data_IF_923565583759
#
_entry.id   IF_923565583759
#
_cell.length_a   1.000
_cell.length_b   1.000
_cell.length_c   1.000
_cell.angle_alpha   90.00
_cell.angle_beta   90.00
_cell.angle_gamma   90.00
#
_symmetry.space_group_name_H-M   'P 1'
#
loop_
_entity.id
_entity.type
_entity.pdbx_description
1 polymer ?
#
# COMPACT_ATOMS: atom_id res chain seq x y z
N UNK A 1 15.96 -5.75 -8.70
CA UNK A 1 15.39 -5.43 -9.52
C UNK A 1 13.68 -6.02 -9.51
N UNK A 2 12.45 -4.88 -10.18
CA UNK A 2 11.05 -5.68 -10.32
C UNK A 2 10.91 -6.68 -11.10
N UNK A 3 12.14 -7.00 -12.13
CA UNK A 3 12.09 -8.22 -12.73
C UNK A 3 12.34 -9.46 -11.85
N UNK A 4 13.48 -9.42 -10.74
CA UNK A 4 13.91 -9.95 -9.87
C UNK A 4 12.32 -10.63 -9.13
N UNK A 5 12.06 -9.39 -8.48
CA UNK A 5 10.95 -9.81 -7.11
C UNK A 5 9.84 -10.53 -8.54
N UNK A 6 9.58 -10.05 -9.61
CA UNK A 6 8.43 -10.66 -10.17
C UNK A 6 8.79 -12.42 -10.59
N UNK A 7 9.91 -13.09 -10.72
CA UNK A 7 10.15 -14.35 -10.93
C UNK A 7 10.55 -14.92 -9.86
N UNK A 8 10.64 -13.91 -8.57
CA UNK A 8 10.52 -14.54 -7.02
C UNK A 8 9.00 -15.02 -6.79
N UNK A 9 8.28 -13.96 -7.26
CA UNK A 9 6.85 -14.60 -7.13
C UNK A 9 6.17 -15.74 -7.97
N UNK A 10 6.98 -16.00 -9.20
CA UNK A 10 6.77 -16.98 -9.80
C UNK A 10 7.03 -18.32 -8.85
N UNK A 11 8.52 -17.92 -8.73
CA UNK A 11 8.73 -19.38 -8.27
C UNK A 11 8.52 -20.03 -6.65
N UNK A 12 8.12 -19.02 -5.57
CA UNK A 12 6.99 -19.24 -4.66
C UNK A 12 6.04 -19.67 -5.30
N UNK A 13 5.25 -19.02 -5.76
CA UNK A 13 4.13 -19.61 -6.24
C UNK A 13 3.82 -21.41 -6.44
N UNK A 14 4.43 -21.48 -7.89
CA UNK A 14 5.25 -23.07 -8.06
C UNK A 14 5.59 -23.62 -7.45
N UNK A 15 6.78 -23.40 -5.62
CA UNK A 15 7.20 -24.33 -4.95
C UNK A 15 5.75 -23.86 -3.65
N UNK A 16 5.15 -23.30 -3.57
CA UNK A 16 3.22 -23.68 -2.80
C UNK A 16 2.65 -24.44 -2.94
N UNK A 17 2.36 -24.47 -4.66
CA UNK A 17 1.75 -25.33 -5.37
C UNK A 17 2.21 -26.97 -4.96
N UNK A 18 3.56 -26.99 -5.56
CA UNK A 18 4.07 -28.57 -5.01
C UNK A 18 3.80 -28.59 -3.44
N UNK A 19 4.25 -28.10 -2.62
CA UNK A 19 4.21 -28.14 -1.59
C UNK A 19 2.62 -28.35 -0.70
N UNK A 20 1.21 -27.89 -1.51
CA UNK A 20 -0.12 -27.98 -1.31
C UNK A 20 -0.17 -26.74 -0.21
N UNK A 21 0.93 -25.83 0.07
CA UNK A 21 1.02 -24.88 0.93
C UNK A 21 0.03 -24.16 0.67
N UNK A 22 -1.16 -23.45 1.31
CA UNK A 22 -2.35 -22.26 1.24
C UNK A 22 -1.70 -21.14 1.20
N UNK A 23 -0.94 -20.45 1.84
CA UNK A 23 0.10 -19.44 1.80
C UNK A 23 1.66 -19.46 1.63
N UNK A 24 1.76 -18.11 0.80
CA UNK A 24 3.49 -18.18 0.89
C UNK A 24 4.03 -16.66 1.01
N UNK A 25 5.09 -16.27 0.95
CA UNK A 25 5.51 -15.00 1.24
C UNK A 25 7.02 -15.17 0.48
N UNK A 26 7.11 -13.35 -0.13
CA UNK A 26 8.54 -13.25 -0.65
C UNK A 26 8.79 -12.45 0.03
N UNK A 27 10.34 -12.68 0.40
CA UNK A 27 10.99 -11.20 1.52
C UNK A 27 12.47 -11.01 0.70
N UNK A 28 12.42 -9.50 0.25
CA UNK A 28 13.39 -8.92 -0.31
C UNK A 28 13.98 -7.64 0.30
N UNK A 29 15.07 -8.04 0.88
CA UNK A 29 15.37 -7.12 2.18
C UNK A 29 14.77 -6.54 3.22
N UNK A 30 13.98 -5.04 3.04
CA UNK A 30 13.06 -4.75 4.25
C UNK A 30 11.64 -5.10 3.49
N UNK A 31 11.35 -5.57 2.58
CA UNK A 31 10.13 -6.20 2.43
C UNK A 31 9.43 -7.31 2.07
N UNK A 32 8.54 -7.94 2.72
CA UNK A 32 7.92 -8.91 2.69
C UNK A 32 6.64 -8.59 2.07
N UNK A 33 6.10 -9.66 1.12
CA UNK A 33 4.67 -9.90 0.74
C UNK A 33 4.14 -10.86 1.08
N UNK A 34 3.22 -10.89 1.39
CA UNK A 34 2.09 -12.60 1.77
C UNK A 34 1.56 -12.98 0.40
N UNK A 35 1.41 -14.07 0.30
CA UNK A 35 0.33 -14.36 -1.18
C UNK A 35 -0.72 -15.33 -0.52
N UNK A 36 -2.42 -15.45 -0.87
CA UNK A 36 -2.80 -16.40 -0.55
C UNK A 36 -2.33 -17.36 -2.19
N UNK A 37 -2.47 -18.44 -1.54
CA UNK A 37 -1.96 -19.22 -2.96
C UNK A 37 -2.95 -20.21 -3.50
N UNK A 38 -3.80 -20.58 -2.41
CA UNK A 38 -5.00 -21.89 -2.82
C UNK A 38 -6.15 -20.78 -3.23
N UNK A 39 -7.15 -21.16 -4.45
CA UNK A 39 -8.34 -20.71 -4.78
C UNK A 39 -8.41 -19.86 -5.56
N UNK A 40 -7.45 -19.44 -6.33
CA UNK A 40 -7.10 -18.09 -7.46
C UNK A 40 -6.85 -18.51 -8.47
N UNK A 41 -7.04 -17.47 -9.71
CA UNK A 41 -6.76 -17.66 -11.10
C UNK A 41 -5.21 -17.54 -11.12
N UNK A 42 -4.53 -18.53 -11.69
CA UNK A 42 -2.84 -18.44 -11.56
C UNK A 42 -2.13 -17.17 -12.93
N UNK A 43 -3.38 -16.47 -13.73
CA UNK A 43 -2.48 -15.79 -14.38
C UNK A 43 -2.89 -13.98 -13.40
N UNK A 44 -3.17 -13.86 -12.37
CA UNK A 44 -3.63 -12.87 -11.84
C UNK A 44 -2.94 -13.17 -10.32
N UNK A 45 -1.97 -13.26 -10.23
CA UNK A 45 -0.95 -13.53 -8.73
C UNK A 45 -0.95 -12.39 -8.63
N UNK A 46 -0.81 -11.07 -9.08
CA UNK A 46 -0.85 -10.07 -8.36
C UNK A 46 -1.75 -9.95 -7.10
N UNK A 47 -3.04 -10.36 -7.85
CA UNK A 47 -4.26 -9.78 -7.00
C UNK A 47 -4.86 -10.34 -6.04
N UNK A 48 -3.42 -12.02 -5.28
CA UNK A 48 -3.98 -12.50 -4.34
C UNK A 48 -2.75 -12.27 -2.91
N UNK A 49 -2.20 -11.12 -3.48
CA UNK A 49 -1.38 -10.53 -2.36
C UNK A 49 -2.94 -10.21 -0.76
N UNK A 50 -1.96 -10.49 0.40
CA UNK A 50 -2.66 -10.41 1.17
C UNK A 50 -1.79 -9.65 2.49
N UNK A 51 -2.52 -8.82 3.46
CA UNK A 51 -1.50 -7.89 4.22
C UNK A 51 -0.92 -8.53 5.41
N UNK A 52 -0.86 -10.21 5.73
CA UNK A 52 0.51 -11.18 6.29
C UNK A 52 -0.33 -12.24 6.32
N UNK A 53 0.60 -13.25 6.21
CA UNK A 53 0.13 -15.11 7.08
C UNK A 53 -0.87 -14.73 8.43
N UNK A 54 -1.87 -15.56 7.83
CA UNK A 54 -2.52 -15.69 8.89
C UNK A 54 -1.98 -16.38 10.41
N UNK A 55 -1.82 -16.45 11.60
CA UNK A 55 -1.59 -16.67 12.98
C UNK A 55 -2.58 -18.15 12.92
N UNK A 56 -1.71 -19.01 13.04
CA UNK A 56 -2.19 -20.33 13.27
C UNK A 56 -3.85 -20.82 13.29
N UNK A 57 -4.61 -21.39 11.94
CA UNK A 57 -5.75 -21.21 11.84
C UNK A 57 -6.48 -20.17 11.85
N UNK A 58 -5.80 -18.96 11.72
CA UNK A 58 -7.13 -17.63 11.54
C UNK A 58 -6.87 -17.42 9.79
N UNK A 59 -7.29 -16.18 10.15
CA UNK A 59 -7.73 -15.74 8.31
C UNK A 59 -6.91 -14.88 8.58
N UNK A 60 -6.67 -14.20 7.01
CA UNK A 60 -5.24 -13.42 6.79
C UNK A 60 -6.15 -11.89 7.58
N UNK A 61 -5.35 -11.27 8.00
CA UNK A 61 -5.40 -10.01 8.72
C UNK A 61 -6.16 -9.34 7.28
N UNK A 62 -7.27 -8.03 7.94
CA UNK A 62 -7.69 -7.42 6.88
C UNK A 62 -6.45 -6.22 6.83
N UNK A 63 -5.92 -5.56 7.58
CA UNK A 63 -4.66 -4.63 7.15
C UNK A 63 -3.42 -5.38 7.87
N UNK A 64 -2.11 -4.39 7.27
CA UNK A 64 -1.25 -5.30 7.76
C UNK A 64 -0.24 -3.78 8.92
N UNK A 65 -0.73 -2.96 8.54
CA UNK A 65 -0.23 -1.40 9.40
C UNK A 65 -0.89 -1.13 10.49
N UNK A 66 -1.11 -1.12 11.65
CA UNK A 66 -1.77 -0.68 12.72
C UNK A 66 -0.79 0.54 13.55
N UNK A 67 -1.46 1.59 13.86
CA UNK A 67 -0.61 2.49 14.31
C UNK A 67 -0.44 2.50 16.24
N UNK A 68 0.70 2.87 16.49
CA UNK A 68 1.27 2.48 17.91
C UNK A 68 1.41 1.05 18.03
N UNK A 69 1.20 -0.02 17.27
CA UNK A 69 1.68 -1.84 17.35
C UNK A 69 2.45 -1.60 17.00
N UNK A 70 4.34 -2.45 18.09
CA UNK A 70 5.14 -2.68 18.33
C UNK A 70 5.84 -3.38 16.97
N UNK A 71 4.78 -4.40 16.30
CA UNK A 71 5.61 -4.85 15.56
C UNK A 71 4.57 -4.55 13.80
N UNK A 72 3.68 -3.65 13.89
CA UNK A 72 2.98 -3.47 12.38
C UNK A 72 2.72 -1.91 12.45
N UNK A 73 3.18 -1.12 13.24
CA UNK A 73 3.48 0.26 12.60
C UNK A 73 4.33 0.84 11.62
N UNK A 74 4.11 1.65 11.21
CA UNK A 74 5.04 2.41 10.05
C UNK A 74 6.22 2.42 11.05
N UNK A 75 6.86 1.91 10.19
CA UNK A 75 8.53 2.46 10.43
C UNK A 75 8.81 3.85 10.02
N UNK A 76 10.09 5.07 10.38
CA UNK A 76 10.50 5.70 10.05
C UNK A 76 11.44 5.92 8.66
N UNK A 77 10.96 6.01 7.84
CA UNK A 77 11.80 6.32 6.61
C UNK A 77 13.19 7.03 6.24
N UNK A 78 14.18 6.97 5.73
CA UNK A 78 15.69 7.48 5.86
C UNK A 78 14.88 8.43 4.78
N UNK A 79 15.75 9.52 4.77
CA UNK A 79 15.44 10.22 3.68
C UNK A 79 15.43 10.17 2.12
N UNK A 80 16.45 9.21 2.16
CA UNK A 80 17.03 8.30 0.28
C UNK A 80 15.87 7.31 0.21
N UNK A 81 15.33 6.69 1.30
CA UNK A 81 14.51 5.58 1.30
C UNK A 81 13.16 6.49 0.44
N UNK A 82 12.34 7.77 1.28
CA UNK A 82 11.74 8.48 1.12
C UNK A 82 11.95 9.00 -1.06
N UNK A 83 12.75 9.51 -1.22
CA UNK A 83 13.05 10.19 -2.59
C UNK A 83 12.60 8.93 -3.31
N UNK A 84 13.73 7.78 -3.25
CA UNK A 84 13.32 6.60 -3.89
C UNK A 84 12.04 5.95 -4.04
N UNK A 85 11.24 6.33 -3.01
CA UNK A 85 9.72 5.59 -2.77
C UNK A 85 8.72 7.09 -4.10
N UNK A 86 9.05 8.12 -3.98
CA UNK A 86 8.73 9.11 -4.49
C UNK A 86 8.42 9.08 -5.94
N UNK A 87 10.02 8.80 -5.97
CA UNK A 87 10.24 8.73 -7.94
C UNK A 87 9.45 7.50 -8.25
N UNK A 88 9.23 6.27 -7.60
CA UNK A 88 8.96 4.86 -8.11
C UNK A 88 7.15 5.43 -8.56
N UNK A 89 6.53 5.90 -7.04
CA UNK A 89 5.32 6.69 -7.28
C UNK A 89 5.11 7.75 -8.52
N UNK A 90 5.77 8.57 -8.75
CA UNK A 90 5.69 9.30 -9.76
C UNK A 90 5.56 8.58 -11.20
N UNK A 91 6.78 7.28 -11.57
CA UNK A 91 7.19 6.70 -12.80
C UNK A 91 5.59 6.03 -12.88
N UNK A 92 5.33 5.56 -11.77
CA UNK A 92 3.62 4.64 -11.76
C UNK A 92 2.77 5.56 -12.47
N UNK A 93 2.57 6.59 -12.24
CA UNK A 93 1.49 7.63 -12.15
C UNK A 93 1.68 7.65 -13.86
N UNK A 94 2.65 8.45 -14.09
CA UNK A 94 3.19 8.63 -15.04
C UNK A 94 3.40 8.05 -16.22
N UNK A 95 3.08 6.54 -16.31
CA UNK A 95 2.75 5.60 -17.10
C UNK A 95 3.69 5.56 -18.64
N UNK A 96 5.08 5.67 -18.05
CA UNK A 96 5.68 6.15 -19.57
C UNK A 96 5.59 7.02 -20.52
N UNK A 97 4.57 8.23 -19.97
CA UNK A 97 4.38 9.60 -20.55
C UNK A 97 2.86 9.43 -21.18
N UNK A 98 2.20 8.56 -20.58
CA UNK A 98 0.44 8.64 -20.86
C UNK A 98 -0.07 10.26 -20.03
N UNK A 99 0.36 10.69 -19.14
CA UNK A 99 -0.22 11.53 -18.38
C UNK A 99 1.41 12.77 -18.48
N UNK A 100 0.88 13.92 -18.49
CA UNK A 100 1.75 15.01 -18.38
C UNK A 100 2.55 15.05 -17.21
N UNK A 101 3.90 15.02 -16.97
CA UNK A 101 4.68 15.03 -16.14
C UNK A 101 4.34 15.71 -14.99
N UNK A 102 3.60 17.25 -14.76
CA UNK A 102 2.58 18.22 -14.17
C UNK A 102 1.78 17.40 -13.55
N UNK A 103 0.75 17.06 -14.28
CA UNK A 103 -0.16 16.08 -13.83
C UNK A 103 -0.08 14.81 -12.91
N UNK A 104 1.00 14.22 -13.29
CA UNK A 104 1.84 12.83 -12.80
C UNK A 104 2.38 13.24 -11.37
N UNK A 105 3.05 14.38 -11.40
CA UNK A 105 2.88 15.34 -10.08
C UNK A 105 1.83 16.07 -9.13
N UNK A 106 0.87 16.25 -9.78
CA UNK A 106 0.15 16.76 -8.84
C UNK A 106 -0.98 15.32 -8.23
N UNK A 107 -0.75 14.41 -9.54
CA UNK A 107 -1.83 13.32 -8.56
C UNK A 107 -0.88 12.56 -7.15
N UNK A 108 0.21 12.20 -7.24
CA UNK A 108 1.48 12.15 -6.59
C UNK A 108 1.43 12.99 -4.66
N UNK A 109 1.32 14.31 -5.46
CA UNK A 109 0.92 15.23 -4.21
C UNK A 109 -0.23 14.63 -3.45
N UNK A 110 -1.43 14.24 -4.24
CA UNK A 110 -2.74 14.11 -3.73
C UNK A 110 -2.66 13.06 -2.62
N UNK A 111 -1.75 11.69 -3.61
CA UNK A 111 -1.88 10.75 -2.65
C UNK A 111 -0.92 10.74 -1.26
N UNK A 112 0.19 12.04 -1.36
CA UNK A 112 1.60 11.98 -0.46
C UNK A 112 -0.05 13.12 0.59
N UNK A 113 -0.64 13.44 0.31
CA UNK A 113 -1.28 14.58 1.36
C UNK A 113 -2.17 13.33 2.31
N UNK A 114 -3.10 12.51 1.41
CA UNK A 114 -4.14 11.61 1.77
C UNK A 114 -2.89 10.35 3.03
N UNK A 115 -1.54 10.02 2.57
CA UNK A 115 -0.91 9.37 3.70
C UNK A 115 -0.50 10.18 4.84
N UNK A 116 -0.38 11.31 4.52
CA UNK A 116 0.21 12.11 5.82
C UNK A 116 -0.72 12.76 6.59
N UNK A 117 -2.53 12.86 5.97
CA UNK A 117 -3.42 12.99 6.75
C UNK A 117 -3.41 12.00 7.47
N UNK A 118 -3.51 10.84 6.84
CA UNK A 118 -4.17 9.35 7.53
C UNK A 118 -2.99 9.21 8.84
N UNK A 119 -1.43 9.33 8.89
CA UNK A 119 -0.68 9.17 9.41
C UNK A 119 -0.78 9.65 11.00
N UNK A 120 -1.23 11.11 10.76
CA UNK A 120 -1.40 12.40 11.43
C UNK A 120 -2.72 12.68 12.04
N UNK A 121 -3.64 11.16 11.58
CA UNK A 121 -5.20 11.60 12.61
C UNK A 121 -5.68 10.55 12.84
N UNK A 122 -5.36 9.17 12.60
CA UNK A 122 -5.36 7.71 13.08
C UNK A 122 -5.11 7.49 14.38
N UNK A 123 -6.30 7.25 14.66
CA UNK A 123 -6.01 6.77 16.62
C UNK A 123 -4.89 5.81 16.74
N UNK A 124 -4.40 5.63 17.56
CA UNK A 124 -3.26 4.72 18.22
C UNK A 124 -4.29 3.43 18.46
N UNK A 125 -3.75 2.11 17.91
CA UNK A 125 -4.60 0.93 17.63
C UNK A 125 -5.46 0.80 16.61
N UNK A 126 -5.71 1.67 15.77
CA UNK A 126 -6.33 1.69 14.88
C UNK A 126 -5.58 1.27 13.28
N UNK A 127 -6.09 0.63 12.55
CA UNK A 127 -5.55 0.13 11.03
C UNK A 127 -5.49 1.53 10.52
N UNK A 128 -4.60 1.80 9.81
CA UNK A 128 -4.65 3.13 8.95
C UNK A 128 -5.24 2.55 7.38
N UNK A 129 -5.73 3.60 7.38
CA UNK A 129 -6.94 3.77 5.78
C UNK A 129 -5.60 3.85 4.41
N UNK A 130 -4.56 4.47 4.92
CA UNK A 130 -3.78 4.70 3.36
C UNK A 130 -2.97 3.19 3.28
N UNK A 131 -3.49 2.43 3.21
CA UNK A 131 -2.75 1.09 2.74
C UNK A 131 -3.79 -0.19 1.90
N UNK A 132 -3.46 -0.93 1.09
CA UNK A 132 -4.11 -2.11 0.72
C UNK A 132 -4.31 -3.44 1.58
N UNK A 133 -5.47 -3.46 1.59
CA UNK A 133 -6.12 -4.62 2.63
C UNK A 133 -6.52 -5.82 1.75
N UNK A 134 -6.25 -7.03 2.26
CA UNK A 134 -6.21 -8.24 2.22
C UNK A 134 -7.63 -8.37 0.92
N UNK A 135 -7.89 -8.92 -0.07
CA UNK A 135 -8.87 -9.13 -0.74
C UNK A 135 -9.77 -7.65 -1.18
N UNK A 136 -9.13 -6.34 -1.00
CA UNK A 136 -9.60 -5.58 -1.72
C UNK A 136 -9.34 -5.13 -2.88
N UNK A 137 -10.68 -4.44 -3.60
CA UNK A 137 -10.61 -4.86 -5.25
C UNK A 137 -9.83 -2.78 -4.94
N UNK A 138 -9.28 -2.62 -6.71
CA UNK A 138 -8.45 -1.07 -6.97
C UNK A 138 -10.22 0.01 -6.53
N UNK A 139 -11.12 -0.60 -6.91
CA UNK A 139 -12.55 0.57 -6.37
C UNK A 139 -12.91 0.61 -4.67
N UNK A 140 -12.62 -0.35 -4.32
CA UNK A 140 -12.65 -0.40 -2.40
C UNK A 140 -11.43 0.28 -2.00
N UNK A 141 -10.09 0.47 -2.85
CA UNK A 141 -9.15 0.83 -2.53
C UNK A 141 -9.21 2.31 -2.74
N UNK A 142 -9.89 3.02 -4.29
CA UNK A 142 -10.07 3.86 -4.54
C UNK A 142 -11.39 4.74 -3.78
N UNK A 143 -12.18 4.33 -3.07
CA UNK A 143 -13.10 4.73 -2.41
C UNK A 143 -12.84 5.31 -1.21
N UNK A 144 -11.63 4.97 -0.73
CA UNK A 144 -11.12 4.74 0.85
C UNK A 144 -10.13 6.47 0.68
N UNK A 145 -9.50 6.16 -0.21
CA UNK A 145 -8.22 6.84 -0.11
C UNK A 145 -9.08 7.88 -0.30
N UNK A 146 -9.92 8.21 -1.63
CA UNK A 146 -11.15 9.45 -2.16
C UNK A 146 -11.41 10.20 -1.28
N UNK A 147 -12.32 9.30 -0.10
CA UNK A 147 -13.09 9.71 1.51
C UNK A 147 -11.77 10.41 2.16
N UNK A 148 -10.87 9.72 2.28
CA UNK A 148 -9.72 10.76 3.31
C UNK A 148 -9.19 12.17 2.42
N UNK A 149 -8.74 12.38 1.14
CA UNK A 149 -9.02 13.53 0.12
C UNK A 149 -9.77 14.17 0.11
N UNK A 150 -11.34 13.75 0.11
CA UNK A 150 -12.03 14.51 0.57
C UNK A 150 -12.47 15.18 1.60
N UNK A 151 -12.23 14.36 2.62
CA UNK A 151 -12.11 15.12 4.59
C UNK A 151 -11.21 16.25 4.50
N UNK A 152 -10.00 15.84 3.96
CA UNK A 152 -8.85 16.70 3.57
C UNK A 152 -9.09 18.19 3.00
N UNK A 153 -10.45 17.90 2.13
CA UNK A 153 -10.08 19.41 1.32
C UNK A 153 -11.50 20.18 2.57
N UNK A 154 -12.22 19.59 3.11
CA UNK A 154 -13.24 20.25 3.94
C UNK A 154 -12.59 20.86 5.00
N UNK A 155 -11.74 19.98 5.80
CA UNK A 155 -11.14 20.62 6.76
C UNK A 155 -9.63 21.96 5.89
N UNK A 156 -9.49 22.03 5.46
CA UNK A 156 -8.72 23.19 4.67
C UNK A 156 -9.42 24.45 4.46
N UNK A 157 -11.05 24.11 3.94
CA UNK A 157 -12.26 25.18 3.60
C UNK A 157 -12.30 25.64 4.92
N UNK A 158 -12.54 24.88 6.00
CA UNK A 158 -12.71 25.61 7.30
C UNK A 158 -11.97 26.79 8.23
N UNK A 159 -13.19 27.67 8.57
CA UNK A 159 -11.85 28.96 9.09
C UNK A 159 -10.94 28.49 10.33
N UNK A 160 -10.70 27.57 10.48
CA UNK A 160 -10.27 26.50 11.65
C UNK A 160 -9.24 25.66 11.26
N UNK A 161 -9.08 25.87 9.57
CA UNK A 161 -8.28 24.85 9.02
C UNK A 161 -6.30 25.45 9.29
N UNK A 162 -5.73 24.54 9.42
CA UNK A 162 -4.14 25.00 9.55
C UNK A 162 -4.15 25.37 8.07
N UNK A 163 -3.39 26.55 7.82
CA UNK A 163 -3.50 27.12 6.70
C UNK A 163 -1.79 26.55 6.35
N UNK A 164 -2.34 25.57 5.28
CA UNK A 164 -1.17 24.96 4.14
C UNK A 164 -0.73 26.53 3.59
N UNK A 165 0.39 26.90 3.44
CA UNK A 165 0.98 28.06 3.00
C UNK A 165 0.62 28.02 1.52
N UNK A 166 -0.17 28.96 0.62
CA UNK A 166 -0.38 29.26 -0.17
C UNK A 166 0.76 30.27 -0.72
N UNK A 167 1.91 29.74 -0.93
CA UNK A 167 2.75 30.41 -2.09
C UNK A 167 2.16 30.28 -3.94
#
# INVERSE_FOLDING_TARGET
TDAEFKQAIEQVFGNANSLRAKYASVVAGNTRTAFDVAGFNPSEREKNVIADIPVKYGKAPKYKFIKGDPERDLKIASRDELIKALEKCHDTVWQGGKLAPTTAFDEVSKLLFCKLRDEKYKPNGAAYDFQIGTNETPEEVFKRINAIYQKAKEEDDSPTGVVYVKK
#
